data_IF_032576972567
#
_entry.id   IF_032576972567
#
_cell.length_a   1.000
_cell.length_b   1.000
_cell.length_c   1.000
_cell.angle_alpha   90.00
_cell.angle_beta   90.00
_cell.angle_gamma   90.00
#
_symmetry.space_group_name_H-M   'P 1'
#
loop_
_entity.id
_entity.type
_entity.pdbx_description
1 polymer ?
#
# COMPACT_ATOMS: atom_id res chain seq x y z
N UNK A 1 -35.05 0.98 -20.37
CA UNK A 1 -35.23 0.37 -19.25
C UNK A 1 -34.93 1.40 -18.06
N UNK A 2 -35.13 1.42 -16.82
CA UNK A 2 -35.03 2.62 -16.68
C UNK A 2 -33.62 1.97 -14.97
N UNK A 3 -32.10 2.28 -15.57
CA UNK A 3 -31.41 2.55 -14.72
C UNK A 3 -31.83 3.21 -13.50
N UNK A 4 -32.27 2.26 -12.58
CA UNK A 4 -32.20 3.03 -11.38
C UNK A 4 -31.26 3.08 -10.83
N UNK A 5 -30.58 4.34 -10.47
CA UNK A 5 -29.08 5.34 -10.37
C UNK A 5 -29.35 4.66 -9.06
N UNK A 6 -28.41 3.07 -8.69
CA UNK A 6 -28.11 2.24 -7.44
C UNK A 6 -26.69 2.95 -7.21
N UNK A 7 -26.51 3.04 -6.14
CA UNK A 7 -25.35 3.38 -5.83
C UNK A 7 -24.81 2.58 -4.40
N UNK A 8 -23.21 2.14 -4.59
CA UNK A 8 -22.77 1.82 -3.17
C UNK A 8 -22.26 2.74 -2.02
N UNK A 9 -22.19 2.39 -1.51
CA UNK A 9 -21.53 3.55 0.02
C UNK A 9 -20.15 2.53 -0.20
N UNK A 10 -18.73 3.13 -0.27
CA UNK A 10 -17.58 2.76 -0.26
C UNK A 10 -17.16 3.63 1.31
N UNK A 11 -16.47 3.26 2.14
CA UNK A 11 -15.70 3.54 2.93
C UNK A 11 -13.89 3.87 2.55
N UNK A 12 -13.80 5.04 2.61
CA UNK A 12 -12.35 5.20 2.74
C UNK A 12 -11.79 6.16 3.94
N UNK A 13 -10.93 5.39 4.67
CA UNK A 13 -11.15 5.83 5.99
C UNK A 13 -11.66 6.28 6.91
N UNK A 14 -12.00 7.66 7.05
CA UNK A 14 -13.00 8.58 7.67
C UNK A 14 -14.09 8.71 6.75
N UNK A 15 -14.09 8.53 5.29
CA UNK A 15 -15.16 9.16 4.38
C UNK A 15 -16.02 8.23 3.52
N UNK A 16 -16.88 8.71 3.56
CA UNK A 16 -17.65 7.82 3.10
C UNK A 16 -18.62 8.44 1.50
N UNK A 17 -17.87 7.56 0.50
CA UNK A 17 -18.33 7.87 -1.30
C UNK A 17 -18.97 6.60 -1.78
N UNK A 18 -20.36 7.32 -2.62
CA UNK A 18 -21.46 6.31 -2.94
C UNK A 18 -20.42 6.32 -4.34
N UNK A 19 -20.53 4.85 -5.35
CA UNK A 19 -19.63 4.85 -6.33
C UNK A 19 -21.36 3.99 -7.39
N UNK A 20 -21.34 4.17 -8.42
CA UNK A 20 -22.40 3.78 -9.50
C UNK A 20 -22.41 1.96 -9.29
N UNK A 21 -23.57 1.72 -9.39
CA UNK A 21 -23.54 0.26 -9.52
C UNK A 21 -24.34 0.14 -11.06
N UNK A 22 -23.45 -1.07 -11.77
CA UNK A 22 -24.10 -1.64 -13.45
C UNK A 22 -24.53 -2.61 -12.96
N UNK A 23 -25.70 -2.82 -14.02
CA UNK A 23 -26.37 -3.93 -14.30
C UNK A 23 -25.89 -4.97 -15.17
N UNK A 24 -26.00 -6.18 -15.09
CA UNK A 24 -25.52 -7.37 -16.45
C UNK A 24 -26.44 -8.11 -16.31
N UNK A 25 -27.00 -8.44 -17.76
CA UNK A 25 -27.86 -9.79 -17.84
C UNK A 25 -26.87 -10.87 -17.98
N UNK A 26 -26.69 -11.29 -16.82
CA UNK A 26 -25.66 -12.74 -17.51
C UNK A 26 -26.87 -14.06 -17.14
N UNK A 27 -26.90 -15.15 -18.22
CA UNK A 27 -28.20 -16.04 -17.86
C UNK A 27 -29.37 -15.63 -17.10
N UNK A 28 -30.14 -15.41 -17.91
CA UNK A 28 -31.16 -14.13 -17.11
C UNK A 28 -31.66 -13.79 -15.94
N UNK A 29 -30.20 -13.63 -14.83
CA UNK A 29 -30.41 -13.42 -13.72
C UNK A 29 -29.44 -11.67 -13.76
N UNK A 30 -30.25 -11.13 -13.45
CA UNK A 30 -29.70 -9.35 -13.25
C UNK A 30 -28.73 -9.97 -11.94
N UNK A 31 -27.84 -9.58 -12.33
CA UNK A 31 -26.19 -9.41 -11.18
C UNK A 31 -26.05 -7.99 -11.37
N UNK A 32 -26.15 -7.65 -10.61
CA UNK A 32 -25.34 -5.97 -9.82
C UNK A 32 -23.84 -6.01 -9.29
N UNK A 33 -23.17 -5.46 -9.93
CA UNK A 33 -21.54 -5.53 -9.55
C UNK A 33 -21.28 -3.69 -9.85
N UNK A 34 -19.89 -3.94 -9.40
CA UNK A 34 -19.06 -2.42 -9.08
C UNK A 34 -17.94 -2.41 -9.47
N UNK A 35 -17.59 -1.84 -10.73
CA UNK A 35 -16.34 -2.19 -11.46
C UNK A 35 -15.58 -1.24 -10.79
N UNK A 36 -13.95 -2.26 -10.66
CA UNK A 36 -12.85 -1.49 -9.85
C UNK A 36 -12.21 0.02 -10.60
N UNK A 37 -12.38 0.00 -11.70
CA UNK A 37 -11.75 1.06 -12.52
C UNK A 37 -12.86 2.36 -11.98
N UNK A 38 -14.11 2.42 -11.89
CA UNK A 38 -14.65 3.50 -11.44
C UNK A 38 -14.02 4.15 -9.99
N UNK A 39 -14.23 3.30 -8.79
CA UNK A 39 -13.23 3.44 -7.29
C UNK A 39 -11.56 4.43 -8.32
N UNK A 40 -10.82 3.70 -8.60
CA UNK A 40 -9.54 3.54 -8.80
C UNK A 40 -9.39 5.19 -9.96
N UNK A 41 -10.75 5.59 -10.65
CA UNK A 41 -10.58 7.41 -10.47
C UNK A 41 -10.78 7.94 -9.59
N UNK A 42 -11.65 7.84 -8.36
CA UNK A 42 -11.39 8.31 -7.42
C UNK A 42 -10.21 7.82 -6.20
N UNK A 43 -9.81 6.73 -6.56
CA UNK A 43 -8.73 6.35 -5.64
C UNK A 43 -7.94 5.23 -5.89
N UNK A 44 -7.06 5.78 -7.18
CA UNK A 44 -5.63 4.92 -7.66
C UNK A 44 -4.97 4.29 -6.77
N UNK A 45 -5.09 4.25 -5.52
CA UNK A 45 -4.24 3.01 -4.93
C UNK A 45 -5.17 1.86 -4.35
N UNK A 46 -6.76 1.76 -4.89
CA UNK A 46 -7.52 1.15 -4.55
C UNK A 46 -7.60 -0.52 -5.35
N UNK A 47 -6.98 -0.65 -4.77
CA UNK A 47 -6.89 -2.15 -5.01
C UNK A 47 -7.27 -3.82 -4.14
N UNK A 48 -7.87 -3.25 -2.67
CA UNK A 48 -8.34 -4.20 -2.13
C UNK A 48 -9.55 -3.89 -1.45
N UNK A 49 -10.46 -4.82 -1.07
CA UNK A 49 -11.34 -4.13 -0.51
C UNK A 49 -12.54 -5.17 0.79
N UNK A 50 -13.40 -4.76 1.81
CA UNK A 50 -13.39 -5.96 2.73
C UNK A 50 -15.16 -5.08 2.99
N UNK A 51 -15.87 -6.45 3.05
CA UNK A 51 -16.83 -6.23 3.98
C UNK A 51 -17.35 -6.75 4.92
N UNK A 52 -17.78 -5.79 6.26
CA UNK A 52 -17.70 -6.82 7.44
C UNK A 52 -16.78 -7.56 8.16
N UNK A 53 -15.41 -7.20 7.99
CA UNK A 53 -14.24 -7.76 8.15
C UNK A 53 -13.78 -8.60 7.33
N UNK A 54 -14.32 -9.62 6.15
CA UNK A 54 -14.34 -10.10 4.99
C UNK A 54 -13.75 -9.34 3.84
N UNK A 55 -12.74 -10.62 3.08
CA UNK A 55 -11.87 -9.83 1.94
C UNK A 55 -13.01 -9.77 0.83
N UNK A 56 -13.69 -8.80 0.32
CA UNK A 56 -14.45 -8.61 -1.43
C UNK A 56 -13.57 -9.95 -2.10
N UNK A 57 -13.93 -10.52 -2.72
CA UNK A 57 -13.59 -11.19 -4.06
C UNK A 57 -14.03 -10.68 -4.98
N UNK A 58 -13.32 -10.66 -6.23
CA UNK A 58 -13.60 -10.19 -7.55
C UNK A 58 -14.46 -11.31 -8.59
N UNK A 59 -15.38 -10.83 -9.27
CA UNK A 59 -16.20 -12.06 -9.55
C UNK A 59 -15.43 -12.67 -10.98
N UNK A 60 -15.33 -13.74 -10.85
CA UNK A 60 -15.02 -15.21 -11.71
C UNK A 60 -15.63 -15.70 -12.90
N UNK A 61 -15.41 -16.30 -13.84
CA UNK A 61 -16.38 -17.12 -14.76
C UNK A 61 -16.39 -18.40 -14.42
N UNK A 62 -16.89 -18.95 -15.45
CA UNK A 62 -17.44 -20.49 -15.20
C UNK A 62 -16.20 -20.81 -14.88
N UNK A 63 -15.30 -20.50 -16.19
CA UNK A 63 -13.80 -21.56 -15.60
C UNK A 63 -12.92 -21.10 -14.53
N UNK A 64 -13.38 -19.94 -13.88
CA UNK A 64 -12.59 -19.92 -12.87
C UNK A 64 -11.95 -18.71 -13.03
N UNK A 65 -11.91 -18.24 -13.80
CA UNK A 65 -10.37 -16.82 -14.25
C UNK A 65 -11.24 -15.98 -14.28
N UNK A 66 -10.70 -14.66 -13.96
CA UNK A 66 -11.00 -13.39 -13.64
C UNK A 66 -11.62 -12.43 -14.10
N UNK A 67 -12.65 -12.10 -14.31
CA UNK A 67 -13.39 -11.25 -15.29
C UNK A 67 -12.46 -9.87 -15.37
N UNK A 68 -12.60 -9.79 -16.96
CA UNK A 68 -12.12 -8.01 -17.35
C UNK A 68 -13.05 -7.16 -17.76
N UNK A 69 -13.68 -5.93 -17.18
CA UNK A 69 -12.67 -5.40 -16.50
C UNK A 69 -13.07 -6.15 -15.14
N UNK A 70 -12.03 -5.55 -14.17
CA UNK A 70 -12.14 -6.19 -12.46
C UNK A 70 -13.31 -5.61 -12.13
N UNK A 71 -14.13 -6.68 -11.65
CA UNK A 71 -15.51 -6.31 -11.10
C UNK A 71 -15.59 -6.77 -9.98
N UNK A 72 -16.86 -6.63 -8.51
CA UNK A 72 -17.26 -7.49 -7.19
C UNK A 72 -18.43 -7.06 -7.48
N UNK A 73 -19.40 -8.19 -6.79
CA UNK A 73 -21.05 -7.90 -6.53
C UNK A 73 -21.00 -7.01 -5.41
N UNK A 74 -22.39 -6.42 -5.82
CA UNK A 74 -23.21 -5.08 -5.62
C UNK A 74 -23.68 -5.61 -3.80
N UNK A 75 -23.30 -5.13 -2.89
CA UNK A 75 -23.89 -5.13 -1.74
C UNK A 75 -24.81 -3.59 -0.75
N UNK A 76 -26.05 -4.04 -0.81
CA UNK A 76 -27.17 -2.91 -0.35
C UNK A 76 -27.00 -2.67 0.83
N UNK A 77 -26.63 -3.61 1.52
CA UNK A 77 -27.00 -3.31 3.19
C UNK A 77 -25.80 -3.17 3.62
N UNK A 78 -24.47 -3.60 3.50
CA UNK A 78 -23.09 -3.38 3.08
C UNK A 78 -22.08 -2.11 2.89
N UNK A 79 -21.83 -1.50 3.32
CA UNK A 79 -20.24 -0.62 3.27
C UNK A 79 -18.79 -1.36 3.11
N UNK A 80 -18.68 -1.02 1.73
CA UNK A 80 -17.31 -1.93 1.18
C UNK A 80 -16.13 -0.68 1.58
N UNK A 81 -15.62 -1.28 2.74
CA UNK A 81 -14.01 -0.61 3.11
C UNK A 81 -13.31 -0.45 1.70
N UNK A 82 -12.42 0.78 1.71
CA UNK A 82 -11.62 0.83 0.87
C UNK A 82 -10.15 0.25 1.46
N UNK A 83 -9.77 -0.65 1.53
CA UNK A 83 -7.91 -0.91 1.74
C UNK A 83 -6.97 -1.17 0.91
N UNK A 84 -6.81 1.00 1.15
CA UNK A 84 -5.23 1.21 0.22
C UNK A 84 -4.31 0.74 0.41
N UNK A 85 -3.14 0.12 0.28
CA UNK A 85 -2.13 -0.44 0.70
C UNK A 85 -0.49 0.99 0.67
N UNK A 86 -1.66 2.08 0.41
CA UNK A 86 -0.86 3.78 0.37
C UNK A 86 -1.92 4.25 1.44
N UNK A 87 -0.89 4.54 2.65
CA UNK A 87 -1.50 6.13 3.61
C UNK A 87 -2.57 5.61 4.46
N UNK A 88 -2.32 5.72 5.81
CA UNK A 88 -1.98 6.58 6.73
C UNK A 88 -0.81 5.88 8.03
N UNK A 89 -0.31 6.49 7.95
CA UNK A 89 1.20 6.54 9.54
C UNK A 89 0.55 6.36 10.69
N UNK A 90 0.58 5.30 11.15
CA UNK A 90 0.73 5.07 12.48
C UNK A 90 1.81 4.75 12.65
N UNK A 91 2.65 5.22 13.37
CA UNK A 91 4.10 4.35 13.89
C UNK A 91 4.43 3.33 14.36
N UNK A 92 2.90 2.84 14.65
CA UNK A 92 3.45 0.96 15.19
C UNK A 92 3.41 -0.01 13.74
N UNK A 93 2.77 0.48 12.93
CA UNK A 93 2.34 -0.89 11.92
C UNK A 93 3.78 -0.82 10.66
N UNK A 94 4.78 -0.08 11.34
CA UNK A 94 5.93 -0.16 9.97
C UNK A 94 6.90 -0.93 10.43
N UNK A 95 6.86 -1.54 11.76
CA UNK A 95 7.56 -2.43 12.20
C UNK A 95 7.32 -4.08 11.39
N UNK A 96 5.55 -4.34 11.25
CA UNK A 96 5.26 -5.60 10.64
C UNK A 96 5.60 -5.32 9.34
N UNK A 97 5.48 -4.57 8.31
CA UNK A 97 5.55 -4.90 6.64
C UNK A 97 6.93 -5.37 6.65
N UNK A 98 8.18 -4.75 7.72
CA UNK A 98 9.36 -5.11 6.99
C UNK A 98 9.79 -6.14 7.39
N UNK A 99 8.61 -7.19 8.01
CA UNK A 99 9.05 -8.72 7.77
C UNK A 99 8.11 -9.37 7.14
N UNK A 100 7.73 -9.19 6.29
CA UNK A 100 6.93 -9.82 4.83
C UNK A 100 8.28 -10.11 3.95
N UNK A 101 9.16 -9.08 3.56
CA UNK A 101 10.33 -9.24 2.42
C UNK A 101 11.20 -10.39 3.00
N UNK A 102 10.86 -10.68 3.97
CA UNK A 102 11.72 -12.20 4.38
C UNK A 102 10.87 -13.41 4.51
N UNK A 103 9.88 -13.40 3.96
CA UNK A 103 9.03 -14.42 3.28
C UNK A 103 9.06 -14.77 2.07
N UNK A 104 9.58 -13.88 0.98
CA UNK A 104 10.37 -14.40 -0.59
C UNK A 104 11.20 -16.04 -0.39
N UNK A 105 11.09 -16.81 0.60
CA UNK A 105 11.31 -18.04 0.29
C UNK A 105 10.04 -18.62 -1.19
N UNK A 106 9.53 -17.65 -1.83
CA UNK A 106 9.07 -18.38 -3.15
C UNK A 106 9.98 -18.41 -4.15
N UNK A 107 10.82 -19.18 -4.49
CA UNK A 107 11.39 -19.39 -5.51
C UNK A 107 10.61 -18.99 -6.57
N UNK A 108 11.09 -18.64 -7.43
CA UNK A 108 10.66 -17.79 -8.72
C UNK A 108 10.07 -18.98 -9.73
N UNK A 109 9.29 -19.00 -10.32
CA UNK A 109 8.59 -20.36 -11.21
C UNK A 109 10.12 -20.34 -12.01
N UNK A 110 10.86 -19.93 -12.44
CA UNK A 110 11.98 -20.27 -13.21
C UNK A 110 13.10 -20.85 -11.88
N UNK A 111 13.06 -20.62 -10.87
CA UNK A 111 14.16 -21.29 -10.11
C UNK A 111 13.19 -22.40 -9.55
N UNK A 112 12.54 -22.61 -9.88
CA UNK A 112 11.77 -24.17 -9.80
C UNK A 112 12.14 -25.10 -11.20
N UNK A 113 11.83 -24.22 -11.91
CA UNK A 113 12.33 -25.19 -12.92
C UNK A 113 13.90 -25.46 -13.29
N UNK A 114 14.55 -24.76 -12.75
CA UNK A 114 15.92 -24.97 -12.67
C UNK A 114 16.23 -26.16 -11.89
N UNK A 115 15.53 -26.21 -10.53
CA UNK A 115 15.63 -27.40 -9.55
C UNK A 115 14.84 -28.57 -10.59
N UNK A 116 13.78 -28.44 -11.28
CA UNK A 116 13.29 -29.75 -11.61
C UNK A 116 14.52 -30.17 -13.02
N UNK A 117 14.94 -29.12 -13.88
CA UNK A 117 16.24 -29.51 -14.66
C UNK A 117 17.50 -30.41 -14.18
N UNK A 118 17.85 -29.96 -12.94
CA UNK A 118 18.64 -30.32 -12.07
C UNK A 118 18.77 -31.68 -11.88
N UNK A 119 17.37 -31.74 -11.29
CA UNK A 119 16.96 -33.57 -10.92
C UNK A 119 16.59 -34.41 -11.72
N UNK A 120 16.45 -34.05 -13.15
CA UNK A 120 16.15 -34.37 -14.40
C UNK A 120 17.66 -34.86 -15.07
N UNK A 121 18.74 -34.41 -14.68
CA UNK A 121 20.09 -34.40 -15.18
C UNK A 121 20.54 -35.42 -14.55
N UNK A 122 20.39 -35.68 -12.83
CA UNK A 122 21.09 -36.70 -12.16
C UNK A 122 20.60 -37.87 -12.33
N UNK A 123 18.81 -37.97 -12.97
CA UNK A 123 18.53 -39.19 -13.28
C UNK A 123 19.36 -39.94 -14.53
N UNK A 124 19.76 -38.53 -15.27
CA UNK A 124 20.14 -38.95 -16.47
C UNK A 124 21.82 -39.55 -16.56
N UNK A 125 22.31 -39.23 -15.25
CA UNK A 125 23.47 -39.23 -15.03
C UNK A 125 23.70 -40.98 -14.43
N UNK A 126 23.35 -41.16 -13.42
CA UNK A 126 22.58 -42.79 -13.15
C UNK A 126 22.22 -43.54 -14.72
N UNK A 127 21.77 -43.29 -14.97
CA UNK A 127 21.28 -44.30 -16.33
C UNK A 127 22.38 -44.26 -17.30
N UNK A 128 23.37 -43.15 -17.31
CA UNK A 128 24.47 -43.28 -17.94
C UNK A 128 25.58 -44.36 -17.53
N UNK A 129 25.74 -44.05 -15.94
CA UNK A 129 26.62 -44.72 -15.05
C UNK A 129 26.26 -46.52 -15.51
N UNK A 130 24.83 -46.70 -15.47
CA UNK A 130 24.48 -48.10 -15.64
C UNK A 130 24.98 -48.65 -16.86
N UNK A 131 24.70 -47.78 -17.83
CA UNK A 131 24.97 -48.03 -19.24
C UNK A 131 26.62 -48.02 -19.71
N UNK A 132 27.28 -48.03 -18.43
CA UNK A 132 28.71 -47.64 -18.69
C UNK A 132 29.09 -46.73 -20.11
N UNK A 133 28.32 -46.08 -20.06
CA UNK A 133 28.88 -44.54 -21.24
C UNK A 133 29.83 -43.67 -20.13
N UNK A 134 31.19 -43.46 -19.70
CA UNK A 134 32.23 -42.84 -19.46
C UNK A 134 32.34 -41.71 -20.00
N UNK A 135 31.80 -41.09 -21.24
CA UNK A 135 32.24 -39.93 -22.05
C UNK A 135 30.88 -39.70 -21.82
N UNK A 136 29.83 -40.14 -21.39
CA UNK A 136 28.82 -38.81 -21.05
C UNK A 136 28.02 -38.69 -19.65
N UNK A 137 29.10 -40.01 -18.72
CA UNK A 137 28.73 -39.68 -17.30
C UNK A 137 29.84 -38.68 -17.03
N UNK A 138 31.25 -38.36 -17.83
CA UNK A 138 32.31 -37.17 -17.45
C UNK A 138 31.30 -35.80 -18.02
N UNK A 139 30.64 -35.58 -18.74
CA UNK A 139 30.16 -34.36 -19.64
C UNK A 139 28.71 -34.10 -18.27
N UNK A 140 27.83 -35.12 -18.05
CA UNK A 140 26.60 -34.75 -16.99
C UNK A 140 28.28 -34.11 -15.83
N UNK A 141 28.83 -34.50 -15.48
CA UNK A 141 29.70 -34.41 -14.39
C UNK A 141 30.18 -33.16 -14.25
N UNK A 142 30.68 -32.44 -15.25
CA UNK A 142 31.05 -31.19 -15.88
C UNK A 142 30.03 -30.18 -15.82
N UNK A 143 29.07 -30.63 -16.39
CA UNK A 143 27.87 -29.75 -16.19
C UNK A 143 26.90 -29.35 -14.53
N UNK A 144 27.66 -30.47 -14.05
CA UNK A 144 26.50 -30.37 -12.49
C UNK A 144 28.01 -29.67 -11.98
N UNK A 145 29.02 -29.33 -12.03
CA UNK A 145 29.76 -28.72 -11.59
C UNK A 145 29.71 -27.07 -11.72
N UNK A 146 29.62 -26.76 -13.19
CA UNK A 146 29.29 -25.90 -13.57
C UNK A 146 28.02 -25.08 -12.74
N UNK A 147 26.85 -25.86 -12.94
CA UNK A 147 25.44 -25.63 -12.34
C UNK A 147 25.65 -25.29 -11.09
N UNK A 148 26.30 -25.95 -10.27
CA UNK A 148 26.52 -25.59 -9.00
C UNK A 148 27.43 -24.60 -8.18
N UNK A 149 28.19 -24.19 -9.49
CA UNK A 149 29.10 -22.97 -9.33
C UNK A 149 28.08 -21.69 -9.14
N UNK A 150 27.23 -22.11 -10.55
CA UNK A 150 26.06 -20.59 -10.85
C UNK A 150 25.12 -20.67 -9.82
N UNK A 151 24.57 -21.45 -9.34
CA UNK A 151 23.69 -21.53 -7.93
C UNK A 151 24.18 -21.20 -6.80
N UNK A 152 25.85 -21.21 -6.59
CA UNK A 152 26.06 -20.56 -5.61
C UNK A 152 26.60 -19.39 -5.59
N UNK A 153 26.66 -18.91 -6.74
CA UNK A 153 26.98 -17.21 -7.08
C UNK A 153 25.65 -16.78 -7.28
N UNK A 154 24.25 -17.15 -7.66
CA UNK A 154 23.12 -16.85 -7.51
C UNK A 154 22.57 -16.72 -5.96
N UNK A 155 22.89 -17.56 -5.13
CA UNK A 155 22.70 -17.01 -3.68
C UNK A 155 22.92 -16.33 -3.01
N UNK A 156 24.51 -16.40 -3.78
CA UNK A 156 25.37 -15.10 -2.77
C UNK A 156 24.96 -13.73 -3.56
N UNK A 157 24.49 -13.49 -4.46
CA UNK A 157 23.69 -11.67 -5.10
C UNK A 157 22.15 -11.93 -4.40
N UNK A 158 21.64 -12.76 -4.00
CA UNK A 158 20.57 -12.96 -3.45
C UNK A 158 20.42 -12.09 -2.03
N UNK A 159 21.59 -12.96 -1.09
CA UNK A 159 22.39 -12.70 0.10
C UNK A 159 22.49 -11.45 0.33
N UNK A 160 23.23 -10.28 -0.47
CA UNK A 160 23.87 -9.14 -0.85
C UNK A 160 22.68 -7.99 -1.14
N UNK A 161 21.39 -8.51 -2.13
CA UNK A 161 20.46 -7.85 -2.45
C UNK A 161 19.20 -7.56 -1.01
N UNK A 162 19.43 -9.04 -0.34
CA UNK A 162 18.78 -8.78 1.43
C UNK A 162 19.15 -7.94 2.11
N UNK A 163 20.72 -8.08 2.34
CA UNK A 163 21.36 -6.48 3.01
C UNK A 163 21.19 -5.62 2.44
N UNK A 164 21.42 -5.48 1.24
CA UNK A 164 21.47 -3.47 0.67
C UNK A 164 19.69 -3.25 0.76
N UNK A 165 18.56 -4.25 0.63
CA UNK A 165 17.00 -4.38 1.05
C UNK A 165 17.07 -3.53 2.76
N UNK A 166 17.79 -4.27 3.47
CA UNK A 166 17.76 -4.02 5.23
C UNK A 166 18.49 -2.58 5.18
N UNK A 167 19.70 -2.24 4.73
CA UNK A 167 19.94 -1.18 4.76
C UNK A 167 19.05 -0.03 4.09
N UNK A 168 18.73 0.09 3.01
CA UNK A 168 17.73 0.88 2.40
C UNK A 168 16.50 1.25 3.64
N UNK A 169 16.16 -0.10 4.05
CA UNK A 169 15.16 0.33 4.79
C UNK A 169 15.04 0.61 6.36
N UNK A 170 16.58 0.64 6.92
CA UNK A 170 16.60 1.51 7.95
C UNK A 170 17.35 2.69 7.50
N UNK A 171 17.84 3.12 6.75
CA UNK A 171 17.76 4.68 6.13
C UNK A 171 16.62 5.42 6.02
N UNK A 172 15.72 4.31 5.30
CA UNK A 172 13.80 5.06 5.23
C UNK A 172 13.20 5.45 6.45
N UNK A 173 13.58 4.29 7.47
CA UNK A 173 13.07 4.70 9.06
C UNK A 173 13.71 5.77 9.30
N UNK A 174 15.24 6.07 9.65
CA UNK A 174 15.93 7.15 10.43
C UNK A 174 15.30 8.52 9.55
N UNK A 175 15.22 8.37 8.03
CA UNK A 175 14.76 9.59 7.46
C UNK A 175 13.35 9.78 8.14
N UNK A 176 12.34 8.83 8.35
CA UNK A 176 10.97 9.06 8.50
C UNK A 176 11.16 9.75 9.96
N UNK A 177 11.86 9.43 10.90
CA UNK A 177 12.33 10.33 12.46
C UNK A 177 12.20 11.15 12.10
N UNK A 178 13.80 11.64 11.47
CA UNK A 178 14.03 13.01 11.05
C UNK A 178 13.17 13.63 11.16
N UNK A 179 11.85 13.18 10.23
CA UNK A 179 10.64 14.32 8.93
C UNK A 179 9.87 14.42 10.83
N UNK A 180 9.08 13.84 11.54
CA UNK A 180 8.38 13.54 12.58
C UNK A 180 8.95 14.46 13.45
N UNK A 181 9.91 14.57 13.84
CA UNK A 181 10.68 15.27 14.63
C UNK A 181 10.82 16.46 14.17
N UNK A 182 11.08 17.23 13.08
CA UNK A 182 10.98 18.59 12.24
C UNK A 182 9.84 18.92 12.39
N UNK A 183 8.50 18.02 12.35
CA UNK A 183 7.00 17.97 12.29
C UNK A 183 6.68 18.69 13.75
N UNK A 184 6.93 17.43 14.76
CA UNK A 184 6.72 18.04 15.78
C UNK A 184 7.26 19.55 16.61
N UNK A 185 8.39 19.97 16.49
CA UNK A 185 9.25 21.09 16.56
C UNK A 185 8.29 22.14 15.94
N UNK A 186 8.03 22.40 14.46
CA UNK A 186 7.48 23.33 14.07
C UNK A 186 6.10 23.14 14.59
N UNK A 187 4.87 22.22 14.90
CA UNK A 187 4.01 22.34 15.29
C UNK A 187 4.00 22.77 17.14
N UNK A 188 4.62 22.70 17.68
CA UNK A 188 4.99 23.27 18.74
C UNK A 188 5.57 24.60 18.69
N UNK A 189 5.94 25.04 17.73
CA UNK A 189 6.30 26.56 17.30
C UNK A 189 5.10 27.15 16.95
N UNK A 190 4.23 26.68 16.22
CA UNK A 190 2.59 27.40 15.71
C UNK A 190 2.00 27.05 17.34
N UNK A 191 1.66 26.43 17.49
CA UNK A 191 1.31 25.88 18.68
C UNK A 191 1.15 27.58 20.06
N UNK A 192 2.92 27.37 20.18
CA UNK A 192 3.14 28.67 21.09
C UNK A 192 2.76 30.11 20.75
N UNK A 193 3.26 30.36 19.28
CA UNK A 193 2.65 31.53 18.55
C UNK A 193 1.14 31.90 18.52
N UNK A 194 0.00 30.45 18.62
CA UNK A 194 -1.18 30.87 18.83
C UNK A 194 -1.52 31.17 20.03
N UNK A 195 -1.41 30.73 21.02
CA UNK A 195 -1.56 30.79 22.46
C UNK A 195 -0.92 32.16 22.55
N UNK A 196 0.41 32.79 22.17
CA UNK A 196 1.09 34.33 22.75
C UNK A 196 0.03 35.47 22.27
N UNK A 197 -0.57 34.71 20.62
CA UNK A 197 -2.07 35.85 20.40
C UNK A 197 -3.26 36.09 20.75
N UNK A 198 -3.13 34.91 21.47
CA UNK A 198 -4.29 34.71 22.19
C UNK A 198 -4.48 35.08 23.26
N UNK A 199 -3.98 35.45 24.37
CA UNK A 199 -3.54 35.56 25.36
C UNK A 199 -3.33 37.54 25.02
N UNK A 200 -2.86 37.89 23.81
CA UNK A 200 -1.97 39.08 23.65
C UNK A 200 -4.28 39.85 23.03
N UNK A 201 -4.82 39.05 22.41
CA UNK A 201 -6.38 40.10 22.27
C UNK A 201 -7.51 39.17 24.13
N UNK A 202 -7.03 38.42 24.48
CA UNK A 202 -7.60 38.75 26.06
C UNK A 202 -7.30 39.84 26.87
N UNK A 203 -5.89 40.69 26.86
CA UNK A 203 -6.18 41.96 27.00
C UNK A 203 -6.19 42.78 26.31
N UNK A 204 -7.80 43.26 26.38
CA UNK A 204 -8.02 44.25 25.71
C UNK A 204 -7.25 45.65 25.42
N UNK A 205 -6.50 45.94 25.39
CA UNK A 205 -5.79 47.30 25.18
C UNK A 205 -6.90 48.32 25.82
N UNK A 206 -7.24 48.99 26.88
CA UNK A 206 -8.15 49.57 26.98
C UNK A 206 -7.84 50.89 26.57
N UNK A 207 -8.32 51.25 25.13
CA UNK A 207 -8.40 51.74 24.72
C UNK A 207 -8.63 53.32 24.89
N UNK A 208 -7.42 53.84 25.97
CA UNK A 208 -7.30 55.17 26.59
C UNK A 208 -7.86 56.42 25.45
N UNK A 209 -9.63 56.82 25.29
CA UNK A 209 -10.14 57.68 24.72
C UNK A 209 -9.57 59.09 25.66
N UNK A 210 -8.68 60.01 24.85
CA UNK A 210 -8.25 61.28 25.74
C UNK A 210 -9.37 62.35 24.86
N UNK A 211 -10.54 62.86 25.67
CA UNK A 211 -11.77 63.92 25.18
C UNK A 211 -11.00 64.87 25.55
N UNK A 212 -11.01 65.78 24.05
CA UNK A 212 -10.16 66.88 24.43
C UNK A 212 -11.71 67.80 24.64
N UNK A 213 -11.49 68.68 25.20
CA UNK A 213 -12.90 70.06 25.26
C UNK A 213 -13.08 70.82 23.53
N UNK A 214 -13.96 70.82 23.11
CA UNK A 214 -14.50 71.55 21.62
C UNK A 214 -13.69 73.22 21.81
N UNK A 215 -13.38 73.58 23.09
CA UNK A 215 -13.43 74.96 22.78
C UNK A 215 -12.19 75.21 23.88
N UNK A 216 -11.35 75.65 23.60
CA UNK A 216 -10.19 75.91 24.88
C UNK A 216 -10.36 77.01 25.47
N UNK A 217 -11.94 78.05 25.41
CA UNK A 217 -11.76 79.40 26.10
C UNK A 217 -12.26 78.84 27.51
N UNK A 218 -12.72 77.77 28.08
CA UNK A 218 -13.27 77.89 28.99
C UNK A 218 -13.06 77.18 30.13
N UNK A 219 -11.33 77.24 29.74
CA UNK A 219 -10.35 76.79 30.56
C UNK A 219 -9.95 78.23 31.82
N UNK A 220 -10.96 78.30 32.75
CA UNK A 220 -11.02 79.40 33.39
C UNK A 220 -10.34 78.72 34.51
N UNK A 221 -8.91 79.05 34.45
CA UNK A 221 -7.92 78.14 35.75
C UNK A 221 -8.18 79.26 36.90
N UNK A 222 -8.97 79.29 37.83
CA UNK A 222 -9.29 79.94 39.07
C UNK A 222 -9.05 78.96 40.70
#
# INVERSE_FOLDING_TARGET
>A
MHTEDTWQQLQYKDEIVSVKVHSSTEDDKEVLYILVEDIQDHFPDANTFRCGGKLVNFMRDTDGKWLSPKRFAYRPDEVVEIITTKSASSPQQLVRQNTTVLQSTSASPADKDKFHLLSAHFQNYFKAMENDQKEQADRLQSSFQQGFSELHAALDRNLDLQRQLNDMQQYMVQLQEQTLDRLAVIQGRVQALLTATYELHEYSIPRLFIILPKDPSTWDLR
#
